data_IF_718572354314
#
_entry.id   IF_718572354314
#
_cell.length_a   1.000
_cell.length_b   1.000
_cell.length_c   1.000
_cell.angle_alpha   90.00
_cell.angle_beta   90.00
_cell.angle_gamma   90.00
#
_symmetry.space_group_name_H-M   'P 1'
#
loop_
_entity.id
_entity.type
_entity.pdbx_description
1 polymer ?
#
# COMPACT_ATOMS: atom_id res chain seq x y z
N UNK A 1 -13.01 26.04 24.79
CA UNK A 1 -12.47 24.39 25.18
C UNK A 1 -11.12 24.52 24.16
N UNK A 2 -10.24 24.48 24.97
CA UNK A 2 -8.63 24.05 23.72
C UNK A 2 -8.99 23.06 23.00
N UNK A 3 -8.75 23.18 21.32
CA UNK A 3 -8.95 22.23 20.31
C UNK A 3 -7.68 21.38 20.74
N UNK A 4 -7.84 19.53 21.18
CA UNK A 4 -6.35 18.98 20.74
C UNK A 4 -5.55 19.19 19.97
N UNK A 5 -4.73 19.20 20.05
CA UNK A 5 -3.62 19.29 19.04
C UNK A 5 -3.03 17.82 18.92
N UNK A 6 -4.27 17.54 18.26
CA UNK A 6 -4.08 16.26 17.42
C UNK A 6 -2.77 16.39 16.40
N UNK A 7 -1.84 15.81 16.81
CA UNK A 7 -0.36 15.73 15.56
C UNK A 7 -0.45 14.84 14.51
N UNK A 8 -0.93 15.96 13.89
CA UNK A 8 -0.34 15.27 12.64
C UNK A 8 0.17 14.21 12.12
N UNK A 9 0.01 13.17 11.77
CA UNK A 9 0.84 12.37 11.49
C UNK A 9 2.41 12.74 10.58
N UNK A 10 3.18 12.32 10.56
CA UNK A 10 4.65 13.03 9.85
C UNK A 10 4.51 12.47 8.21
N UNK A 11 5.05 12.72 7.44
CA UNK A 11 4.51 11.98 6.14
C UNK A 11 5.56 10.77 6.24
N UNK A 12 6.66 10.50 7.27
CA UNK A 12 7.13 9.29 7.53
C UNK A 12 6.41 8.64 8.33
N UNK A 13 6.14 8.86 9.41
CA UNK A 13 4.79 7.71 9.52
C UNK A 13 3.48 7.61 9.11
N UNK A 14 3.33 8.56 8.05
CA UNK A 14 2.20 8.04 6.77
C UNK A 14 2.83 7.09 6.01
N UNK A 15 4.19 7.06 5.08
CA UNK A 15 4.53 5.86 4.98
C UNK A 15 4.93 4.73 5.21
N UNK A 16 5.16 4.74 6.66
CA UNK A 16 5.13 3.78 7.65
C UNK A 16 3.86 3.34 8.05
N UNK A 17 2.81 3.51 7.72
CA UNK A 17 1.42 3.40 7.82
C UNK A 17 0.77 2.56 6.66
N UNK A 18 1.35 3.02 5.13
CA UNK A 18 1.41 2.95 3.49
C UNK A 18 2.18 1.26 3.60
N UNK A 19 3.15 1.18 4.08
CA UNK A 19 4.40 -0.32 4.15
C UNK A 19 3.34 -1.26 5.37
N UNK A 20 2.66 -0.94 6.12
CA UNK A 20 2.02 -1.99 7.23
C UNK A 20 0.74 -2.64 6.10
N UNK A 21 0.21 -1.47 5.91
CA UNK A 21 -1.10 -1.75 4.39
C UNK A 21 -0.70 -2.49 3.48
N UNK A 22 0.27 -2.39 3.01
CA UNK A 22 1.04 -2.93 1.50
C UNK A 22 1.60 -4.23 2.03
N UNK A 23 1.83 -4.46 3.21
CA UNK A 23 2.74 -6.26 3.91
C UNK A 23 1.34 -6.83 4.76
N UNK A 24 0.52 -6.33 5.10
CA UNK A 24 -0.97 -6.86 4.90
C UNK A 24 -1.40 -7.77 4.26
N UNK A 25 -1.75 -7.06 3.27
CA UNK A 25 -2.43 -7.49 1.45
C UNK A 25 -1.63 -8.51 1.11
N UNK A 26 -0.10 -8.42 0.98
CA UNK A 26 1.01 -8.92 0.39
C UNK A 26 1.25 -10.30 1.12
N UNK A 27 0.68 -10.78 2.42
CA UNK A 27 0.65 -11.31 3.20
C UNK A 27 -0.95 -12.42 3.04
N UNK A 28 -1.45 -11.59 2.79
CA UNK A 28 -3.06 -12.44 2.02
C UNK A 28 -3.10 -13.01 1.11
N UNK A 29 -2.34 -12.14 0.05
CA UNK A 29 -2.09 -12.83 -1.25
C UNK A 29 -1.01 -13.70 -1.39
N UNK A 30 -0.09 -13.99 -0.35
CA UNK A 30 0.89 -15.06 -0.83
C UNK A 30 0.13 -16.23 -0.15
N UNK A 31 -0.60 -16.29 1.15
CA UNK A 31 -1.62 -17.52 1.39
C UNK A 31 -2.43 -17.89 0.21
N UNK A 32 -3.18 -16.98 -0.19
CA UNK A 32 -3.93 -17.68 -1.19
C UNK A 32 -3.08 -17.96 -2.23
N UNK A 33 -1.91 -17.40 -2.47
CA UNK A 33 -1.17 -18.04 -3.88
C UNK A 33 -0.49 -19.42 -3.87
N UNK A 34 -0.07 -19.29 -2.25
CA UNK A 34 0.39 -21.20 -1.61
C UNK A 34 -0.83 -22.02 -2.15
N UNK A 35 -1.93 -21.80 -2.46
CA UNK A 35 -3.72 -22.66 -2.71
C UNK A 35 -3.71 -22.12 -4.06
N UNK A 36 -2.29 -21.79 -5.37
CA UNK A 36 -3.18 -21.59 -6.74
C UNK A 36 -3.42 -20.55 -6.79
N UNK A 37 -3.64 -19.75 -5.93
CA UNK A 37 -4.64 -18.39 -6.31
C UNK A 37 -5.71 -18.26 -5.71
N UNK A 38 -6.71 -17.45 -5.94
CA UNK A 38 -7.60 -16.87 -5.06
C UNK A 38 -9.03 -18.02 -5.51
N UNK A 39 -8.97 -18.01 -6.41
CA UNK A 39 -10.20 -19.16 -6.91
C UNK A 39 -10.06 -20.20 -6.86
N UNK A 40 -8.59 -20.93 -7.03
CA UNK A 40 -8.64 -22.56 -6.34
C UNK A 40 -8.42 -22.21 -4.69
N UNK A 41 -8.41 -21.04 -3.94
CA UNK A 41 -8.34 -21.51 -2.27
C UNK A 41 -10.25 -21.07 -2.35
N UNK A 42 -10.93 -20.27 -2.88
CA UNK A 42 -12.11 -20.32 -2.91
C UNK A 42 -13.03 -21.55 -3.18
N UNK A 43 -12.62 -22.66 -4.43
CA UNK A 43 -13.18 -23.35 -4.66
C UNK A 43 -13.35 -24.59 -3.81
N UNK A 44 -11.39 -25.01 -3.64
CA UNK A 44 -11.46 -26.20 -2.93
C UNK A 44 -10.71 -25.72 -0.98
N UNK A 45 -9.61 -25.35 -1.41
CA UNK A 45 -9.36 -25.00 0.43
C UNK A 45 -9.44 -24.24 1.58
N UNK A 46 -10.98 -23.30 0.94
CA UNK A 46 -11.72 -22.86 1.74
C UNK A 46 -12.16 -23.75 2.91
N UNK A 47 -12.14 -24.94 2.31
CA UNK A 47 -13.25 -26.18 3.25
C UNK A 47 -11.97 -26.89 3.92
N UNK A 48 -10.97 -27.04 3.62
CA UNK A 48 -10.08 -27.25 4.86
C UNK A 48 -9.70 -26.97 5.90
N UNK A 49 -9.52 -27.48 7.07
CA UNK A 49 -9.95 -26.86 8.46
C UNK A 49 -8.67 -26.00 8.66
N UNK A 50 -8.95 -24.92 9.40
CA UNK A 50 -8.57 -23.82 9.84
C UNK A 50 -8.26 -22.77 8.52
N UNK A 51 -8.07 -23.32 7.22
CA UNK A 51 -7.64 -22.07 6.17
C UNK A 51 -8.71 -21.09 5.62
N UNK A 52 -9.94 -21.53 5.95
CA UNK A 52 -10.96 -20.45 6.19
C UNK A 52 -10.48 -19.34 7.37
N UNK A 53 -10.82 -19.76 8.54
CA UNK A 53 -10.08 -18.84 9.81
C UNK A 53 -9.11 -18.01 9.54
N UNK A 54 -7.82 -18.99 9.27
CA UNK A 54 -6.81 -18.35 8.73
C UNK A 54 -6.82 -17.37 7.90
N UNK A 55 -7.56 -17.14 6.30
CA UNK A 55 -8.03 -15.85 5.82
C UNK A 55 -8.44 -14.71 6.50
N UNK A 56 -9.45 -15.55 6.84
CA UNK A 56 -10.42 -14.49 7.68
C UNK A 56 -9.85 -13.27 8.27
N UNK A 57 -8.75 -13.97 9.12
CA UNK A 57 -7.58 -13.47 9.93
C UNK A 57 -6.70 -12.42 8.76
N UNK A 58 -6.26 -13.12 8.33
CA UNK A 58 -5.14 -12.32 7.18
C UNK A 58 -6.36 -10.61 6.23
N UNK A 59 -7.51 -11.20 6.40
CA UNK A 59 -8.44 -10.26 5.34
C UNK A 59 -8.55 -9.01 6.45
N UNK A 60 -9.12 -8.84 8.13
CA UNK A 60 -9.61 -8.53 9.29
C UNK A 60 -7.87 -7.83 9.55
N UNK A 61 -6.88 -8.38 9.49
CA UNK A 61 -5.37 -7.52 9.17
C UNK A 61 -5.49 -6.24 8.38
N UNK A 62 -5.62 -6.62 6.61
CA UNK A 62 -5.41 -5.67 6.17
C UNK A 62 -6.43 -4.69 6.21
N UNK A 63 -7.66 -5.00 6.61
CA UNK A 63 -9.04 -4.00 6.76
C UNK A 63 -8.12 -3.09 8.23
N UNK A 64 -8.13 -3.96 9.10
CA UNK A 64 -7.91 -2.68 9.83
C UNK A 64 -6.46 -1.80 9.61
N UNK A 65 -5.27 -2.21 8.55
CA UNK A 65 -3.83 -1.64 8.55
C UNK A 65 -4.96 -0.47 7.68
N UNK A 66 -5.62 -0.92 6.16
CA UNK A 66 -6.50 -0.16 5.74
C UNK A 66 -7.35 1.35 6.22
N UNK A 67 -8.13 1.06 7.29
CA UNK A 67 -8.62 1.99 8.21
C UNK A 67 -7.58 2.76 8.70
N UNK A 68 -6.69 2.60 9.36
CA UNK A 68 -5.93 3.41 9.99
C UNK A 68 -5.15 4.16 9.17
N UNK A 69 -4.64 3.71 8.09
CA UNK A 69 -4.00 4.45 6.81
C UNK A 69 -5.08 5.56 6.45
N UNK A 70 -5.99 5.06 5.73
CA UNK A 70 -6.83 6.21 5.27
C UNK A 70 -7.22 7.16 6.82
N UNK A 71 -7.37 7.23 7.64
CA UNK A 71 -7.80 7.79 8.71
C UNK A 71 -6.67 8.88 8.91
N UNK A 72 -5.17 8.60 9.00
CA UNK A 72 -4.49 9.09 9.49
C UNK A 72 -3.41 9.60 7.77
N UNK A 73 -3.98 9.72 6.58
CA UNK A 73 -3.36 10.11 5.78
C UNK A 73 -4.35 10.56 4.70
N UNK A 74 -4.71 11.46 5.14
CA UNK A 74 -5.70 12.56 4.34
C UNK A 74 -5.54 12.92 2.68
N UNK A 75 -4.18 13.02 2.83
CA UNK A 75 -3.98 13.83 1.12
C UNK A 75 -2.87 12.22 0.84
N UNK A 76 -3.53 10.69 -0.03
CA UNK A 76 -2.65 10.08 -0.17
C UNK A 76 -2.02 10.41 -1.50
N UNK A 77 -1.94 11.69 -2.40
CA UNK A 77 -1.48 12.05 -3.11
C UNK A 77 0.14 12.48 -3.06
N UNK A 78 0.24 13.47 -1.81
CA UNK A 78 0.88 14.12 -1.29
C UNK A 78 2.13 13.09 -1.00
N UNK A 79 1.91 12.15 -0.24
CA UNK A 79 2.35 11.31 0.39
C UNK A 79 2.70 10.28 -0.95
N UNK A 80 2.17 9.86 -1.91
CA UNK A 80 2.91 9.40 -2.94
C UNK A 80 4.18 10.32 -4.29
N UNK A 81 3.63 11.40 -3.85
CA UNK A 81 4.42 12.43 -4.29
C UNK A 81 6.41 12.24 -3.11
N UNK A 82 5.68 12.31 -2.01
CA UNK A 82 6.64 12.30 -1.14
C UNK A 82 7.98 11.24 -1.60
N UNK A 83 7.23 10.22 -1.64
CA UNK A 83 8.33 8.88 -1.85
C UNK A 83 8.42 8.87 -2.80
N UNK A 84 8.24 9.45 -4.02
CA UNK A 84 8.64 8.93 -5.31
C UNK A 84 9.88 10.15 -5.16
N UNK A 85 9.77 11.22 -4.84
CA UNK A 85 10.90 12.37 -4.54
C UNK A 85 11.57 11.79 -3.78
N UNK A 86 11.77 10.80 -3.15
CA UNK A 86 12.80 10.09 -2.26
C UNK A 86 13.70 9.45 -3.17
N UNK A 87 12.74 8.97 -4.47
CA UNK A 87 13.22 7.62 -5.55
C UNK A 87 12.81 6.47 -5.14
N UNK A 88 11.71 6.21 -4.21
CA UNK A 88 11.30 5.07 -4.18
C UNK A 88 9.90 4.98 -5.18
N UNK A 89 9.78 4.81 -6.38
CA UNK A 89 9.00 4.83 -7.01
C UNK A 89 7.87 3.66 -7.08
N UNK A 90 8.88 2.05 -6.81
CA UNK A 90 8.03 1.28 -6.95
C UNK A 90 6.89 0.85 -5.23
N UNK A 91 7.30 1.26 -4.42
CA UNK A 91 6.26 1.75 -3.17
C UNK A 91 5.46 3.28 -3.70
N UNK A 92 5.69 4.24 -4.00
CA UNK A 92 4.89 5.43 -4.67
C UNK A 92 3.79 4.99 -5.74
N UNK A 93 4.11 3.92 -6.45
CA UNK A 93 3.14 3.22 -7.59
C UNK A 93 2.55 2.12 -6.58
N UNK A 94 2.95 1.47 -5.93
CA UNK A 94 2.18 0.52 -4.69
C UNK A 94 1.05 1.34 -3.89
N UNK A 95 1.49 2.27 -3.49
CA UNK A 95 0.43 3.24 -2.66
C UNK A 95 -0.95 3.94 -3.01
N UNK A 96 -0.07 4.38 -4.13
CA UNK A 96 -1.08 4.91 -5.34
C UNK A 96 -2.14 3.91 -5.91
N UNK A 97 -1.67 2.80 -6.45
CA UNK A 97 -2.51 1.68 -6.63
C UNK A 97 -3.47 1.39 -5.24
N UNK A 98 -2.94 0.67 -4.47
CA UNK A 98 -4.04 0.54 -2.95
C UNK A 98 -5.06 2.00 -3.05
N UNK A 99 -4.58 2.77 -3.28
CA UNK A 99 -5.22 3.86 -3.04
C UNK A 99 -6.27 4.54 -4.10
N UNK A 100 -6.30 3.71 -5.21
CA UNK A 100 -7.55 4.07 -6.13
C UNK A 100 -6.94 5.22 -7.25
N UNK A 101 -5.66 5.66 -6.66
CA UNK A 101 -5.17 7.01 -7.50
C UNK A 101 -4.28 6.66 -8.88
N UNK A 102 -5.06 7.81 -9.63
CA UNK A 102 -4.48 8.01 -11.61
C UNK A 102 -3.12 8.58 -10.74
N UNK A 103 -1.87 7.77 -10.49
CA UNK A 103 -0.30 8.41 -10.30
C UNK A 103 0.62 7.75 -11.75
N UNK A 104 0.91 8.48 -12.39
CA UNK A 104 1.99 8.31 -13.73
C UNK A 104 3.50 8.55 -13.03
N UNK A 105 4.48 7.35 -13.04
CA UNK A 105 5.98 7.60 -12.45
C UNK A 105 6.29 9.18 -13.42
N UNK A 106 6.98 10.04 -12.86
CA UNK A 106 7.45 10.90 -13.88
C UNK A 106 9.04 10.06 -14.65
N UNK A 107 8.83 10.49 -16.14
CA UNK A 107 9.80 10.06 -17.08
C UNK A 107 11.06 10.99 -16.92
N UNK A 108 12.28 9.94 -16.81
CA UNK A 108 13.68 10.33 -16.68
C UNK A 108 13.73 11.67 -17.66
N UNK A 109 14.17 12.81 -16.80
CA UNK A 109 14.33 13.75 -17.44
C UNK A 109 15.35 13.43 -18.93
N UNK A 110 15.57 13.36 -20.02
CA UNK A 110 16.36 13.30 -21.14
C UNK A 110 17.59 14.38 -20.63
N UNK A 111 18.47 13.91 -20.31
CA UNK A 111 19.65 15.20 -20.48
C UNK A 111 19.99 15.46 -21.58
N UNK A 112 19.44 16.52 -22.27
CA UNK A 112 20.02 17.30 -23.56
C UNK A 112 21.67 17.33 -23.63
N UNK A 113 22.16 16.28 -24.15
CA UNK A 113 23.90 16.21 -24.45
C UNK A 113 23.58 17.66 -25.26
N UNK A 114 23.96 18.88 -24.79
CA UNK A 114 24.75 20.05 -25.64
C UNK A 114 26.06 19.63 -26.38
N UNK A 115 26.17 18.97 -27.11
CA UNK A 115 27.08 19.04 -27.96
C UNK A 115 27.47 20.41 -28.54
N UNK A 116 28.75 20.68 -28.13
CA UNK A 116 29.31 22.00 -28.03
C UNK A 116 30.38 21.29 -29.78
N UNK A 117 29.87 21.70 -30.73
CA UNK A 117 31.18 21.79 -31.83
C UNK A 117 30.83 23.14 -32.18
#
# INVERSE_FOLDING_TARGET
MPQENGVAFSLEDQETLAKLVLAAYQRRNEFTASFGGFDNFAEVWQYVDDNRATYDLLEQAGKKAWENFDRNVPDKLVLVEHIAGKGDFDLAESVARISGLKWTRPKPKKKKRFLIF
#
